data_IF_833712385259
#
_entry.id   IF_833712385259
#
_cell.length_a   1.000
_cell.length_b   1.000
_cell.length_c   1.000
_cell.angle_alpha   90.00
_cell.angle_beta   90.00
_cell.angle_gamma   90.00
#
_symmetry.space_group_name_H-M   'P 1'
#
loop_
_entity.id
_entity.type
_entity.pdbx_description
1 polymer ?
#
# COMPACT_ATOMS: atom_id res chain seq x y z
N UNK A 1 -1.11 -46.60 24.42
CA UNK A 1 0.13 -45.96 24.65
C UNK A 1 0.28 -44.57 24.20
N UNK A 2 -0.28 -43.38 24.52
CA UNK A 2 -0.26 -42.02 24.18
C UNK A 2 1.18 -41.80 24.65
N UNK A 3 2.15 -40.97 24.26
CA UNK A 3 3.58 -40.39 24.61
C UNK A 3 2.87 -38.80 24.80
N UNK A 4 2.55 -38.83 26.02
CA UNK A 4 2.93 -37.30 26.82
C UNK A 4 4.43 -36.74 26.02
N UNK A 5 4.21 -35.59 25.72
CA UNK A 5 5.23 -34.45 25.73
C UNK A 5 4.76 -33.05 26.41
N UNK A 6 5.20 -33.17 27.48
CA UNK A 6 5.35 -32.02 28.81
C UNK A 6 6.02 -30.78 27.91
N UNK A 7 5.60 -29.60 28.11
CA UNK A 7 5.52 -28.00 28.07
C UNK A 7 6.37 -27.79 29.51
N UNK A 8 7.62 -26.98 29.29
CA UNK A 8 7.94 -26.09 30.31
C UNK A 8 7.64 -24.82 30.88
N UNK A 9 7.33 -24.23 32.08
CA UNK A 9 6.05 -23.48 32.19
C UNK A 9 6.92 -22.66 32.24
N UNK A 10 6.10 -20.75 31.84
CA UNK A 10 6.57 -20.01 31.65
C UNK A 10 6.76 -18.98 33.23
N UNK A 11 8.10 -18.46 33.43
CA UNK A 11 8.48 -17.74 34.35
C UNK A 11 7.73 -16.22 34.35
N UNK A 12 7.19 -16.91 35.48
CA UNK A 12 6.22 -15.46 36.21
C UNK A 12 7.28 -15.31 37.59
N UNK A 13 7.80 -13.89 37.68
CA UNK A 13 8.05 -13.71 38.49
C UNK A 13 7.10 -12.44 39.05
N UNK A 14 6.73 -12.96 40.54
CA UNK A 14 6.27 -11.73 40.80
C UNK A 14 6.86 -10.86 41.83
N UNK A 15 6.73 -9.62 42.42
CA UNK A 15 7.83 -8.42 43.08
C UNK A 15 6.79 -8.98 44.79
N UNK A 16 7.84 -8.93 45.66
CA UNK A 16 7.32 -8.14 46.64
C UNK A 16 8.66 -7.31 47.35
N UNK A 17 7.81 -6.21 47.40
CA UNK A 17 8.65 -4.98 48.38
C UNK A 17 9.60 -5.19 49.33
N UNK A 18 9.81 -4.47 49.36
CA UNK A 18 11.12 -4.19 50.99
C UNK A 18 11.32 -2.41 50.97
N UNK A 19 10.94 -1.71 51.92
CA UNK A 19 11.30 -0.44 52.13
C UNK A 19 11.96 0.26 53.23
N UNK A 20 13.26 0.99 52.81
CA UNK A 20 13.54 1.52 54.44
C UNK A 20 15.13 2.64 53.19
N UNK A 21 14.51 3.58 53.43
CA UNK A 21 15.71 5.02 54.32
C UNK A 21 16.75 4.87 53.84
N UNK A 22 16.92 6.37 53.12
CA UNK A 22 17.67 7.19 53.53
C UNK A 22 19.04 7.78 53.79
N UNK A 23 19.72 8.68 53.17
CA UNK A 23 20.72 9.25 53.70
C UNK A 23 21.38 10.30 52.31
N UNK A 24 21.11 11.99 52.96
CA UNK A 24 21.85 12.42 51.92
C UNK A 24 23.69 12.18 51.89
N UNK A 25 23.95 13.20 50.95
CA UNK A 25 25.56 14.29 51.18
C UNK A 25 25.88 14.11 49.54
N UNK A 26 25.73 15.35 49.45
CA UNK A 26 26.39 16.50 48.49
C UNK A 26 27.85 16.71 47.97
N UNK A 27 28.23 16.70 46.51
CA UNK A 27 29.87 17.77 46.21
C UNK A 27 30.88 16.99 46.14
N UNK A 28 31.86 17.09 44.92
CA UNK A 28 32.45 18.15 44.09
C UNK A 28 33.29 17.42 42.69
N UNK A 29 33.35 18.44 42.24
CA UNK A 29 34.05 18.25 40.98
C UNK A 29 36.13 17.99 41.31
N UNK A 30 36.24 17.10 40.48
CA UNK A 30 37.53 17.10 39.95
C UNK A 30 37.56 16.70 38.22
N UNK A 31 38.93 17.73 37.27
CA UNK A 31 39.65 17.32 36.15
C UNK A 31 40.46 16.44 36.33
N UNK A 32 40.45 15.97 35.59
CA UNK A 32 42.14 15.05 34.88
C UNK A 32 42.30 14.47 33.84
N UNK A 33 42.39 15.06 32.52
CA UNK A 33 44.02 15.34 31.88
C UNK A 33 45.18 13.91 31.65
N UNK A 34 45.27 13.61 30.60
CA UNK A 34 45.95 12.38 30.59
C UNK A 34 45.90 11.86 28.85
N UNK A 35 46.38 12.72 27.96
CA UNK A 35 46.88 12.67 26.83
C UNK A 35 47.75 11.03 26.69
N UNK A 36 47.38 10.19 25.11
CA UNK A 36 48.95 9.89 24.54
C UNK A 36 48.17 9.45 23.17
N UNK A 37 49.56 10.10 22.41
CA UNK A 37 49.18 9.85 21.09
C UNK A 37 49.52 8.68 20.75
N UNK A 38 49.08 8.09 19.15
CA UNK A 38 49.49 7.00 18.21
C UNK A 38 49.49 7.40 16.74
N UNK A 39 50.07 8.03 16.09
CA UNK A 39 50.01 7.91 14.48
C UNK A 39 50.72 6.87 14.13
N UNK A 40 49.75 6.36 12.58
CA UNK A 40 50.28 5.89 11.24
C UNK A 40 49.60 5.82 10.35
N UNK A 41 49.69 6.84 9.66
CA UNK A 41 50.47 6.38 8.29
C UNK A 41 49.37 6.01 7.06
N UNK A 42 49.21 6.73 6.08
CA UNK A 42 49.19 6.71 4.32
C UNK A 42 49.15 6.24 3.51
N UNK A 43 48.85 5.15 2.72
CA UNK A 43 49.33 4.60 1.22
C UNK A 43 50.25 3.79 0.51
N UNK A 44 50.29 3.15 -0.47
CA UNK A 44 49.43 3.55 -1.39
C UNK A 44 48.82 2.74 -2.68
N UNK A 45 48.12 2.85 -3.62
CA UNK A 45 47.12 2.99 -4.70
C UNK A 45 47.75 1.38 -5.30
N UNK A 46 46.95 0.99 -6.31
CA UNK A 46 46.88 -0.10 -7.08
C UNK A 46 45.83 0.29 -8.30
N UNK A 47 46.05 0.53 -9.48
CA UNK A 47 45.28 0.34 -10.70
C UNK A 47 45.24 -1.25 -11.19
N UNK A 48 44.10 -0.99 -11.56
CA UNK A 48 43.30 -1.11 -13.28
C UNK A 48 42.08 -2.36 -13.47
N UNK A 49 40.97 -2.71 -14.32
CA UNK A 49 41.00 -2.30 -15.69
C UNK A 49 39.38 -2.24 -15.95
N UNK A 50 38.64 -1.77 -16.58
CA UNK A 50 37.39 -2.19 -17.44
C UNK A 50 36.22 -2.11 -16.93
N UNK A 51 35.37 -2.36 -17.13
CA UNK A 51 34.45 -1.71 -18.63
C UNK A 51 32.99 -1.55 -18.36
N UNK A 52 32.16 -0.99 -19.02
CA UNK A 52 30.66 -0.47 -19.40
C UNK A 52 30.39 0.75 -18.19
N UNK A 53 29.29 1.08 -18.60
CA UNK A 53 28.59 1.73 -20.10
C UNK A 53 27.12 1.67 -19.59
N UNK A 54 26.71 3.02 -19.24
CA UNK A 54 25.50 3.14 -19.27
C UNK A 54 25.17 4.54 -19.27
N UNK A 55 24.47 5.37 -19.97
CA UNK A 55 24.40 6.74 -20.47
C UNK A 55 22.86 7.16 -19.80
N UNK A 56 23.21 8.40 -18.47
CA UNK A 56 22.00 9.03 -18.38
C UNK A 56 21.80 10.13 -19.62
N UNK A 57 20.04 10.14 -19.44
CA UNK A 57 19.16 11.58 -20.26
C UNK A 57 19.49 12.61 -18.97
N UNK A 58 20.48 13.60 -19.51
CA UNK A 58 20.11 14.82 -18.93
C UNK A 58 18.70 14.91 -19.82
N UNK A 59 17.63 16.13 -18.68
CA UNK A 59 16.65 16.80 -19.07
C UNK A 59 17.27 18.18 -17.85
N UNK A 60 17.98 18.84 -18.81
CA UNK A 60 17.44 20.20 -18.71
C UNK A 60 16.15 20.82 -18.83
N UNK A 61 15.58 21.75 -17.81
CA UNK A 61 14.64 22.72 -18.01
C UNK A 61 15.28 23.66 -17.61
N UNK A 62 14.79 24.67 -18.38
CA UNK A 62 14.84 26.53 -17.76
C UNK A 62 13.86 26.89 -17.11
N UNK A 63 14.14 27.61 -15.86
CA UNK A 63 13.57 28.31 -15.24
C UNK A 63 12.76 29.61 -15.70
N UNK A 64 11.32 29.45 -16.08
CA UNK A 64 10.54 30.39 -16.23
C UNK A 64 9.94 31.50 -14.85
N UNK A 65 10.17 31.79 -14.47
CA UNK A 65 9.83 32.68 -13.33
C UNK A 65 8.18 33.66 -13.65
N UNK A 66 7.12 32.81 -13.14
CA UNK A 66 5.46 32.99 -13.58
C UNK A 66 5.43 34.30 -11.98
N UNK A 67 5.15 35.71 -11.56
CA UNK A 67 4.99 36.32 -11.02
C UNK A 67 3.19 36.06 -10.87
N UNK A 68 3.06 35.90 -9.56
CA UNK A 68 1.25 35.78 -9.04
C UNK A 68 1.19 36.94 -8.30
N UNK A 69 0.05 37.65 -9.31
CA UNK A 69 -0.39 39.08 -9.23
C UNK A 69 -1.91 38.66 -8.39
N UNK A 70 -1.84 38.78 -7.02
CA UNK A 70 -3.21 38.73 -6.57
C UNK A 70 -4.62 39.48 -7.02
N UNK A 71 -5.93 38.87 -7.47
CA UNK A 71 -7.13 39.42 -7.91
C UNK A 71 -8.16 38.71 -7.51
N UNK A 72 -8.73 39.70 -6.11
CA UNK A 72 -9.79 39.44 -5.76
C UNK A 72 -10.89 39.85 -6.43
N UNK A 73 -12.01 38.92 -6.16
CA UNK A 73 -13.21 39.22 -6.96
C UNK A 73 -14.35 38.22 -6.64
N UNK A 74 -15.24 38.55 -5.67
CA UNK A 74 -16.49 38.58 -5.38
C UNK A 74 -17.19 38.30 -6.59
N UNK A 75 -18.21 37.60 -6.33
CA UNK A 75 -19.72 37.49 -7.29
C UNK A 75 -20.71 35.99 -6.58
N UNK A 76 -21.65 36.67 -6.54
CA UNK A 76 -23.36 36.08 -5.55
C UNK A 76 -23.49 34.88 -5.82
N UNK A 77 -24.30 34.30 -4.88
CA UNK A 77 -24.95 33.43 -5.27
C UNK A 77 -26.20 33.72 -6.10
N UNK A 78 -26.66 32.68 -6.76
CA UNK A 78 -27.98 32.34 -7.66
C UNK A 78 -28.57 31.33 -7.86
N UNK A 79 -29.38 31.05 -6.53
CA UNK A 79 -30.33 29.25 -6.59
C UNK A 79 -31.26 29.81 -8.58
N UNK A 80 -30.78 28.69 -9.52
CA UNK A 80 -32.36 28.07 -9.53
C UNK A 80 -32.67 26.18 -9.72
N UNK A 81 -34.08 26.18 -9.24
CA UNK A 81 -34.28 24.57 -9.85
C UNK A 81 -35.32 24.76 -10.82
N UNK A 82 -34.66 23.36 -11.08
CA UNK A 82 -35.76 22.57 -12.11
C UNK A 82 -36.34 22.47 -13.21
N UNK A 83 -35.77 21.56 -13.96
CA UNK A 83 -36.95 20.65 -14.85
C UNK A 83 -36.62 19.85 -16.08
N UNK A 84 -37.66 18.71 -15.95
CA UNK A 84 -37.01 17.78 -17.16
C UNK A 84 -38.16 18.45 -18.00
N UNK A 85 -38.31 17.85 -19.24
CA UNK A 85 -38.63 17.29 -20.36
C UNK A 85 -38.43 16.62 -21.56
N UNK A 86 -38.57 16.05 -21.98
CA UNK A 86 -38.13 15.63 -23.37
C UNK A 86 -38.88 16.46 -24.40
N UNK A 87 -38.63 16.81 -25.70
CA UNK A 87 -39.50 16.73 -26.98
C UNK A 87 -38.42 16.45 -28.35
N UNK A 88 -38.17 15.34 -28.92
CA UNK A 88 -37.82 15.32 -30.70
C UNK A 88 -38.76 16.50 -31.60
N UNK A 89 -37.88 16.85 -32.07
CA UNK A 89 -38.10 17.57 -33.66
C UNK A 89 -37.16 18.27 -34.51
N UNK A 90 -37.06 17.51 -35.95
CA UNK A 90 -36.15 17.58 -36.72
C UNK A 90 -36.55 18.69 -37.29
N UNK A 91 -35.08 19.32 -37.77
CA UNK A 91 -34.42 20.44 -39.25
C UNK A 91 -35.01 21.86 -38.88
N UNK A 92 -34.05 23.01 -39.71
CA UNK A 92 -33.30 22.37 -40.58
C UNK A 92 -31.96 23.00 -40.67
N UNK A 93 -30.76 22.93 -41.63
CA UNK A 93 -29.91 22.93 -41.78
C UNK A 93 -29.52 24.29 -41.75
N UNK A 94 -28.16 24.71 -40.78
CA UNK A 94 -27.19 25.82 -40.34
C UNK A 94 -25.89 25.30 -41.48
N UNK A 95 -25.14 26.47 -41.81
CA UNK A 95 -24.62 26.34 -43.14
C UNK A 95 -23.22 26.95 -42.19
N UNK A 96 -22.07 25.74 -42.39
CA UNK A 96 -20.41 25.64 -41.94
C UNK A 96 -19.95 25.55 -40.64
N UNK A 97 -20.27 23.84 -40.38
CA UNK A 97 -19.55 23.77 -39.74
C UNK A 97 -18.67 23.15 -40.18
N UNK A 98 -17.25 24.11 -40.25
CA UNK A 98 -16.02 22.90 -41.10
C UNK A 98 -15.82 22.03 -40.09
N UNK A 99 -15.84 21.12 -40.84
CA UNK A 99 -15.52 19.39 -40.53
C UNK A 99 -13.46 19.90 -40.23
N UNK A 100 -12.91 20.63 -39.16
CA UNK A 100 -11.91 20.44 -38.52
C UNK A 100 -11.78 18.88 -37.96
N UNK A 101 -11.14 18.34 -39.26
CA UNK A 101 -10.47 16.48 -38.75
C UNK A 101 -10.20 16.56 -37.49
N UNK A 102 -11.29 16.35 -36.54
CA UNK A 102 -11.05 16.45 -34.80
C UNK A 102 -9.66 15.56 -34.82
N UNK A 103 -8.48 16.20 -35.13
CA UNK A 103 -7.75 15.40 -34.25
C UNK A 103 -7.87 15.39 -32.83
N UNK A 104 -8.15 14.24 -32.83
CA UNK A 104 -8.56 13.34 -31.07
C UNK A 104 -7.29 13.62 -30.13
N UNK A 105 -7.35 14.88 -29.29
CA UNK A 105 -6.06 15.25 -28.35
C UNK A 105 -5.59 14.08 -27.56
N UNK A 106 -3.86 13.80 -27.76
CA UNK A 106 -3.72 12.40 -26.80
C UNK A 106 -3.09 13.02 -25.95
N UNK A 107 -3.77 14.42 -25.40
CA UNK A 107 -3.25 14.96 -24.03
C UNK A 107 -4.70 15.11 -23.18
N UNK A 108 -5.14 14.79 -21.96
CA UNK A 108 -6.00 15.36 -21.23
C UNK A 108 -5.43 16.70 -20.25
N UNK A 109 -6.14 17.48 -20.24
CA UNK A 109 -6.17 18.64 -19.10
C UNK A 109 -6.53 18.36 -18.07
N UNK A 110 -6.29 18.80 -16.94
CA UNK A 110 -6.84 18.58 -15.78
C UNK A 110 -7.24 20.09 -14.43
N UNK A 111 -7.87 20.62 -13.40
CA UNK A 111 -6.99 21.70 -13.43
C UNK A 111 -6.43 20.89 -12.05
N UNK A 112 -5.20 21.57 -11.34
CA UNK A 112 -4.62 21.11 -10.42
C UNK A 112 -5.47 21.12 -9.32
N UNK A 113 -6.32 21.37 -8.83
CA UNK A 113 -7.56 21.66 -7.85
C UNK A 113 -8.09 20.21 -8.00
N UNK A 114 -8.09 19.81 -9.12
CA UNK A 114 -9.02 18.10 -9.09
C UNK A 114 -7.83 17.41 -8.99
N UNK A 115 -6.41 17.29 -9.31
CA UNK A 115 -5.51 16.34 -9.12
C UNK A 115 -5.01 16.27 -7.69
N UNK A 116 -4.67 14.67 -7.25
CA UNK A 116 -4.49 14.21 -6.21
C UNK A 116 -3.25 13.15 -6.24
N UNK A 117 -1.87 13.77 -5.41
CA UNK A 117 -0.79 12.34 -5.67
C UNK A 117 -1.40 11.74 -4.66
N UNK A 118 -0.78 10.40 -5.15
CA UNK A 118 -1.46 9.30 -4.55
C UNK A 118 -0.45 8.68 -4.20
N UNK A 119 0.23 8.43 -2.99
CA UNK A 119 1.41 7.13 -2.62
C UNK A 119 0.65 6.09 -2.10
N UNK A 120 0.71 4.55 -3.06
CA UNK A 120 0.62 3.84 -2.69
C UNK A 120 1.52 2.63 -2.26
N UNK A 121 1.28 2.34 -1.06
CA UNK A 121 1.92 1.40 -0.20
C UNK A 121 1.46 0.09 0.27
N UNK A 122 2.36 -1.22 -0.25
CA UNK A 122 1.86 -2.22 0.44
C UNK A 122 2.31 -2.79 1.28
N UNK A 123 1.73 -3.07 2.24
CA UNK A 123 2.48 -3.36 3.12
C UNK A 123 3.75 -4.56 3.38
N UNK A 124 4.55 -4.07 4.77
CA UNK A 124 5.25 -4.92 4.48
C UNK A 124 5.37 -6.31 5.03
N UNK A 125 6.62 -6.93 5.44
CA UNK A 125 6.15 -8.49 5.26
C UNK A 125 5.77 -8.84 7.11
N UNK A 126 4.37 -9.50 6.57
CA UNK A 126 4.18 -9.96 7.73
C UNK A 126 4.14 -11.44 8.26
N UNK A 127 3.72 -12.44 9.24
CA UNK A 127 4.09 -13.66 9.14
C UNK A 127 3.47 -14.69 8.24
N UNK A 128 2.18 -13.92 7.56
CA UNK A 128 1.42 -14.79 6.76
C UNK A 128 2.32 -14.48 5.30
N UNK A 129 2.78 -13.84 5.17
CA UNK A 129 4.08 -14.18 4.04
C UNK A 129 5.09 -15.07 4.15
N UNK A 130 5.35 -14.94 5.33
CA UNK A 130 6.81 -15.92 5.85
C UNK A 130 5.87 -17.26 5.47
N UNK A 131 5.13 -18.02 5.72
CA UNK A 131 4.29 -19.23 5.74
C UNK A 131 3.84 -19.53 4.61
N UNK A 132 3.26 -18.43 3.91
CA UNK A 132 2.74 -18.83 2.23
C UNK A 132 4.00 -19.20 1.39
N UNK A 133 4.89 -18.42 1.57
CA UNK A 133 6.44 -18.35 1.21
C UNK A 133 6.98 -19.65 0.97
N UNK A 134 7.02 -20.04 2.39
CA UNK A 134 7.81 -21.52 2.82
C UNK A 134 6.55 -22.64 2.09
N UNK A 135 5.21 -22.42 2.43
CA UNK A 135 4.69 -23.46 1.59
C UNK A 135 4.44 -23.93 0.26
N UNK A 136 5.18 -22.24 -0.57
CA UNK A 136 5.30 -22.41 -2.19
C UNK A 136 6.29 -23.09 -2.18
N UNK A 137 7.59 -22.63 -1.85
CA UNK A 137 8.63 -23.52 -1.99
C UNK A 137 8.85 -25.03 -1.53
N UNK A 138 7.85 -25.36 -0.42
CA UNK A 138 8.01 -26.77 -0.58
C UNK A 138 7.09 -27.29 -1.48
N UNK A 139 6.18 -26.69 -2.25
CA UNK A 139 5.25 -27.23 -2.77
C UNK A 139 5.50 -26.98 -5.11
N UNK A 140 6.52 -26.42 -4.81
CA UNK A 140 7.08 -25.87 -6.02
C UNK A 140 7.45 -27.14 -6.79
N UNK A 141 8.24 -27.68 -6.85
CA UNK A 141 8.82 -28.75 -7.48
C UNK A 141 7.94 -30.29 -7.42
N UNK A 142 6.71 -30.15 -6.99
CA UNK A 142 5.85 -31.13 -7.06
C UNK A 142 4.73 -30.77 -8.10
N UNK A 143 4.37 -29.45 -7.44
CA UNK A 143 3.44 -28.70 -8.78
C UNK A 143 4.08 -28.73 -10.06
N UNK A 144 5.27 -28.41 -10.30
CA UNK A 144 6.31 -27.95 -11.91
C UNK A 144 5.79 -29.43 -12.17
N UNK A 145 6.18 -31.04 -11.38
CA UNK A 145 5.79 -32.44 -11.84
C UNK A 145 4.55 -32.44 -12.34
N UNK A 146 3.05 -32.37 -12.15
CA UNK A 146 2.31 -32.31 -12.54
C UNK A 146 1.94 -31.45 -13.02
N UNK A 147 1.99 -30.07 -13.40
CA UNK A 147 1.90 -29.47 -14.42
C UNK A 147 2.47 -29.89 -15.55
N UNK A 148 3.58 -30.33 -15.90
CA UNK A 148 4.73 -30.70 -16.88
C UNK A 148 3.63 -32.27 -17.71
N UNK A 149 3.19 -32.88 -16.13
CA UNK A 149 2.31 -34.41 -16.75
C UNK A 149 1.30 -33.79 -17.26
N UNK A 150 0.60 -32.80 -17.06
CA UNK A 150 -0.63 -32.37 -17.86
C UNK A 150 -0.18 -31.92 -19.19
N UNK A 151 1.62 -31.47 -19.57
CA UNK A 151 1.66 -30.93 -21.29
C UNK A 151 1.49 -32.19 -21.70
N UNK A 152 2.00 -33.03 -21.30
CA UNK A 152 2.78 -34.48 -22.12
C UNK A 152 1.24 -35.23 -22.17
N UNK A 153 0.63 -34.78 -21.22
CA UNK A 153 -1.45 -36.02 -21.72
C UNK A 153 -1.58 -34.80 -22.26
N UNK A 154 -1.57 -33.81 -22.73
CA UNK A 154 -2.78 -32.55 -23.71
C UNK A 154 -1.78 -33.23 -24.98
N UNK A 155 -0.72 -33.06 -25.24
CA UNK A 155 -0.12 -33.50 -26.64
C UNK A 155 -0.46 -34.70 -26.96
N UNK A 156 -0.50 -35.93 -26.27
CA UNK A 156 -0.80 -37.28 -26.34
C UNK A 156 -2.66 -37.38 -26.84
N UNK A 157 -2.98 -36.46 -26.57
CA UNK A 157 -4.83 -36.13 -26.89
C UNK A 157 -4.99 -35.54 -28.20
N UNK A 158 -3.83 -34.78 -28.52
CA UNK A 158 -3.54 -34.23 -30.01
C UNK A 158 -4.08 -32.70 -29.93
N UNK A 159 -3.66 -31.94 -28.72
CA UNK A 159 -3.65 -30.60 -28.41
C UNK A 159 -2.47 -30.26 -29.26
N UNK A 160 -2.24 -28.71 -29.58
CA UNK A 160 -1.23 -28.37 -30.14
C UNK A 160 0.05 -27.95 -29.07
N UNK A 161 1.19 -27.47 -29.27
CA UNK A 161 2.21 -26.98 -28.30
C UNK A 161 1.71 -25.94 -27.50
N UNK A 162 1.07 -25.33 -28.39
CA UNK A 162 0.43 -23.95 -27.67
C UNK A 162 -0.01 -24.18 -26.38
N UNK A 163 -1.41 -24.82 -26.33
CA UNK A 163 -2.62 -25.31 -26.09
C UNK A 163 -2.11 -25.88 -24.97
N UNK A 164 -1.19 -26.87 -25.16
CA UNK A 164 -0.39 -28.00 -24.15
C UNK A 164 0.21 -26.94 -22.88
N UNK A 165 1.18 -25.89 -23.61
CA UNK A 165 1.85 -25.08 -22.79
C UNK A 165 1.09 -23.87 -22.02
N UNK A 166 -0.05 -23.44 -22.47
CA UNK A 166 -1.29 -22.90 -22.00
C UNK A 166 -2.07 -23.25 -20.73
N UNK A 167 -2.27 -24.44 -21.07
CA UNK A 167 -3.03 -25.71 -20.16
C UNK A 167 -2.03 -25.56 -18.64
N UNK A 168 -0.95 -26.26 -19.23
CA UNK A 168 0.50 -26.93 -17.87
C UNK A 168 0.44 -25.17 -17.16
N UNK A 169 0.61 -24.01 -17.77
CA UNK A 169 0.73 -22.59 -17.16
C UNK A 169 0.07 -22.15 -15.71
N UNK A 170 -1.63 -22.34 -16.32
CA UNK A 170 -2.60 -22.47 -15.95
C UNK A 170 -2.75 -23.65 -14.66
N UNK A 171 -2.41 -24.43 -15.06
CA UNK A 171 -2.11 -25.47 -14.09
C UNK A 171 -1.96 -25.24 -12.68
N UNK A 172 -0.32 -25.15 -13.21
CA UNK A 172 0.65 -24.69 -12.12
C UNK A 172 0.43 -23.30 -11.88
N UNK A 173 0.07 -22.27 -11.71
CA UNK A 173 -0.42 -20.79 -11.13
C UNK A 173 -1.45 -21.32 -10.58
N UNK A 174 -2.64 -21.81 -10.58
CA UNK A 174 -3.50 -22.41 -10.00
C UNK A 174 -3.30 -22.90 -8.96
N UNK A 175 -2.73 -24.68 -8.77
CA UNK A 175 -1.98 -24.76 -8.20
C UNK A 175 -1.00 -24.67 -7.12
N UNK A 176 -0.74 -23.80 -7.98
CA UNK A 176 0.56 -23.03 -6.70
C UNK A 176 0.11 -22.61 -5.72
N UNK A 177 -0.96 -21.69 -6.36
CA UNK A 177 -2.08 -20.25 -5.57
C UNK A 177 -2.46 -21.19 -3.87
N UNK A 178 -3.04 -22.17 -4.67
CA UNK A 178 -3.55 -22.88 -3.69
C UNK A 178 -2.36 -23.95 -2.51
N UNK A 179 -1.90 -24.46 -3.44
CA UNK A 179 -0.56 -24.85 -1.97
C UNK A 179 0.33 -23.51 -1.23
N UNK A 180 0.56 -23.00 -1.90
CA UNK A 180 1.18 -21.36 -1.38
C UNK A 180 0.73 -20.84 0.00
N UNK A 181 -1.06 -20.51 -0.45
CA UNK A 181 -2.13 -20.01 0.61
C UNK A 181 -2.36 -21.06 1.49
N UNK A 182 -2.59 -22.93 1.31
CA UNK A 182 -2.84 -23.96 2.38
C UNK A 182 -2.38 -23.56 3.46
N UNK A 183 -1.76 -23.25 3.88
CA UNK A 183 -1.49 -22.74 5.85
C UNK A 183 -2.49 -21.33 6.28
N UNK A 184 -2.69 -20.76 5.33
CA UNK A 184 -4.15 -19.53 5.48
C UNK A 184 -4.88 -19.56 5.02
N UNK A 185 -5.08 -20.96 4.58
CA UNK A 185 -6.36 -21.16 4.06
C UNK A 185 -7.87 -21.18 5.74
N UNK A 186 -8.92 -21.05 5.26
CA UNK A 186 -10.23 -21.13 6.54
C UNK A 186 -10.21 -22.57 7.06
N UNK A 187 -9.87 -23.63 5.77
CA UNK A 187 -10.52 -25.38 6.52
C UNK A 187 -9.21 -25.89 6.81
N UNK A 188 -7.96 -24.83 7.18
CA UNK A 188 -6.80 -25.51 7.60
C UNK A 188 -6.72 -25.58 9.07
N UNK A 189 -6.56 -26.10 9.61
CA UNK A 189 -6.03 -26.55 11.20
C UNK A 189 -5.07 -25.71 11.69
N UNK A 190 -5.81 -25.20 12.21
CA UNK A 190 -4.60 -23.42 13.21
C UNK A 190 -4.29 -22.30 12.36
N UNK A 191 -5.16 -22.36 11.20
CA UNK A 191 -4.51 -21.15 10.28
C UNK A 191 -5.46 -20.04 10.93
N UNK A 192 -6.30 -19.96 12.12
CA UNK A 192 -6.98 -19.24 12.61
C UNK A 192 -5.79 -17.75 13.64
N UNK A 193 -4.68 -18.37 13.65
CA UNK A 193 -3.08 -17.88 14.14
C UNK A 193 -3.17 -16.82 13.42
N UNK A 194 -3.28 -16.98 11.97
CA UNK A 194 -2.95 -15.96 11.01
C UNK A 194 -3.47 -15.07 10.95
N UNK A 195 -4.81 -15.20 11.95
CA UNK A 195 -6.07 -14.07 11.72
C UNK A 195 -5.61 -12.50 12.10
N UNK A 196 -5.65 -11.45 11.07
CA UNK A 196 -4.94 -9.81 11.25
C UNK A 196 -3.17 -10.17 11.62
N UNK A 197 -2.44 -10.79 11.39
CA UNK A 197 -1.24 -11.25 11.09
C UNK A 197 -0.46 -9.96 11.37
N UNK A 198 0.19 -9.75 12.30
CA UNK A 198 1.45 -8.63 12.27
C UNK A 198 2.46 -8.79 11.40
N UNK A 199 3.49 -7.75 11.32
CA UNK A 199 4.29 -7.88 10.56
C UNK A 199 5.89 -8.48 11.34
N UNK A 200 6.41 -9.54 10.45
CA UNK A 200 7.91 -9.45 10.93
C UNK A 200 8.94 -8.66 11.33
N UNK A 201 9.67 -9.10 12.29
CA UNK A 201 11.10 -8.00 12.17
C UNK A 201 11.70 -7.18 10.74
N UNK A 202 11.58 -8.56 10.08
CA UNK A 202 12.27 -8.31 8.70
C UNK A 202 11.26 -7.18 7.96
N UNK A 203 9.94 -7.43 8.11
CA UNK A 203 8.84 -6.36 7.60
C UNK A 203 8.70 -4.92 8.34
N UNK A 204 9.30 -4.53 9.74
CA UNK A 204 9.42 -3.50 10.56
C UNK A 204 10.75 -2.94 9.87
N UNK A 205 11.70 -4.12 9.59
CA UNK A 205 13.41 -3.42 8.70
C UNK A 205 12.82 -2.56 7.38
N UNK A 206 12.04 -3.56 6.27
CA UNK A 206 11.35 -2.84 5.59
C UNK A 206 11.04 -1.21 5.14
N UNK A 207 10.05 -0.80 6.56
CA UNK A 207 9.27 -0.33 7.02
C UNK A 207 10.43 1.46 7.14
N UNK A 208 11.47 0.49 8.01
CA UNK A 208 12.37 1.65 8.23
C UNK A 208 13.41 1.99 6.87
N UNK A 209 13.94 0.93 6.30
CA UNK A 209 14.57 1.27 5.23
C UNK A 209 13.41 1.92 4.11
N UNK A 210 11.85 2.76 3.91
CA UNK A 210 11.88 3.34 3.06
C UNK A 210 11.56 4.03 3.37
N UNK A 211 11.08 4.57 4.75
CA UNK A 211 11.30 5.98 5.44
C UNK A 211 12.54 6.60 5.65
N UNK A 212 13.45 5.84 5.65
CA UNK A 212 15.02 6.39 5.35
C UNK A 212 15.06 6.63 3.84
N UNK A 213 14.84 5.97 2.97
CA UNK A 213 14.66 6.26 1.66
C UNK A 213 13.54 7.91 0.96
N UNK A 214 12.41 7.66 1.87
CA UNK A 214 12.29 8.54 1.41
C UNK A 214 12.52 10.35 2.36
N UNK A 215 13.36 9.95 3.64
CA UNK A 215 14.00 11.10 4.69
C UNK A 215 14.98 11.52 3.25
N UNK A 216 16.20 10.54 2.51
CA UNK A 216 17.00 11.30 1.95
C UNK A 216 16.72 11.96 0.72
N UNK A 217 15.55 11.38 -0.13
CA UNK A 217 14.85 12.39 -1.29
C UNK A 217 14.31 12.91 -0.75
N UNK A 218 14.11 13.57 -0.16
CA UNK A 218 13.41 15.35 0.62
C UNK A 218 14.89 15.91 0.80
N UNK A 219 16.15 15.19 1.30
CA UNK A 219 17.35 15.98 1.26
C UNK A 219 17.76 16.38 0.32
N UNK A 220 17.95 15.83 -0.94
CA UNK A 220 18.20 15.87 -2.50
C UNK A 220 17.64 16.29 -2.97
N UNK A 221 16.10 16.70 -2.90
CA UNK A 221 15.84 17.35 -4.01
C UNK A 221 14.87 18.12 -2.87
N UNK A 222 14.59 19.13 -1.90
CA UNK A 222 13.68 19.94 -1.05
C UNK A 222 12.46 20.34 -2.22
N UNK A 223 12.57 20.74 -2.90
CA UNK A 223 11.79 21.15 -4.41
C UNK A 223 10.83 20.43 -4.31
N UNK A 224 11.12 18.76 -4.40
CA UNK A 224 10.31 17.68 -4.89
C UNK A 224 9.88 17.40 -3.41
N UNK A 225 9.70 18.02 -2.46
CA UNK A 225 9.59 17.10 -0.96
C UNK A 225 8.08 16.50 -0.80
N UNK A 226 8.17 15.31 -0.63
CA UNK A 226 7.08 14.24 -0.55
C UNK A 226 6.54 14.59 0.85
N UNK A 227 5.39 16.06 0.66
CA UNK A 227 4.70 16.44 1.69
C UNK A 227 3.10 15.52 2.13
N UNK A 228 3.01 14.30 2.92
CA UNK A 228 2.04 13.71 2.88
C UNK A 228 1.38 14.36 3.72
N UNK A 229 0.03 15.22 3.26
CA UNK A 229 -0.90 15.62 3.78
C UNK A 229 -1.71 15.03 5.02
N UNK A 230 -2.12 13.62 3.90
CA UNK A 230 -2.78 11.84 4.71
C UNK A 230 -2.33 11.11 4.57
N UNK A 231 -2.44 9.96 5.91
CA UNK A 231 -2.36 8.99 5.72
C UNK A 231 -3.16 7.99 5.49
N UNK A 232 -3.92 7.46 4.74
CA UNK A 232 -5.17 6.57 4.40
C UNK A 232 -4.68 5.33 4.84
N UNK A 233 -5.13 4.46 5.34
CA UNK A 233 -4.68 3.18 6.10
C UNK A 233 -5.59 1.62 6.00
N UNK A 234 -5.50 0.69 5.26
CA UNK A 234 -6.33 -0.46 5.59
C UNK A 234 -6.46 -0.63 6.88
N UNK A 235 -7.40 -0.96 7.56
CA UNK A 235 -7.62 -1.29 9.00
C UNK A 235 -6.96 -3.07 9.74
N UNK A 236 -6.46 -3.65 8.47
CA UNK A 236 -5.71 -4.84 8.76
C UNK A 236 -4.16 -4.54 9.58
N UNK A 237 -3.45 -5.13 10.82
CA UNK A 237 -2.71 -4.76 11.49
C UNK A 237 -1.34 -4.41 10.79
N UNK A 238 -1.10 -5.83 10.15
CA UNK A 238 0.06 -5.24 8.79
C UNK A 238 0.23 -3.69 8.52
N UNK A 239 -0.56 -3.22 7.84
CA UNK A 239 -0.90 -2.15 7.60
C UNK A 239 -0.82 -0.68 8.23
N UNK A 240 -1.39 -0.86 9.14
CA UNK A 240 -1.74 -0.27 10.79
C UNK A 240 0.19 -0.35 11.00
N UNK A 241 0.69 -1.10 11.22
CA UNK A 241 2.16 -1.09 11.80
C UNK A 241 3.20 -0.77 10.61
N UNK A 242 2.68 -0.75 9.05
CA UNK A 242 3.31 -0.13 8.18
C UNK A 242 3.53 1.21 8.05
N UNK A 243 2.53 1.44 8.26
CA UNK A 243 1.89 2.92 8.11
C UNK A 243 2.35 3.96 9.37
N UNK A 244 2.04 3.27 11.03
CA UNK A 244 2.90 3.74 11.92
C UNK A 244 4.42 3.90 12.02
N UNK A 245 4.93 2.76 11.82
CA UNK A 245 6.30 2.87 11.27
C UNK A 245 7.31 4.16 10.09
N UNK A 246 6.53 4.26 8.74
CA UNK A 246 7.04 4.84 7.52
C UNK A 246 6.53 6.21 8.60
N UNK A 247 5.36 6.56 8.81
CA UNK A 247 4.97 8.00 8.85
C UNK A 247 4.34 8.54 10.03
N UNK A 248 4.55 7.48 11.16
CA UNK A 248 3.98 7.96 12.42
C UNK A 248 5.79 9.01 13.41
N UNK A 249 6.68 8.94 13.22
CA UNK A 249 7.99 9.37 13.34
C UNK A 249 7.69 10.80 13.38
N UNK A 250 8.21 11.61 14.38
CA UNK A 250 7.24 13.37 14.61
C UNK A 250 6.41 14.11 14.65
N UNK A 251 5.47 13.00 14.91
CA UNK A 251 4.11 13.26 15.29
C UNK A 251 4.21 14.02 16.84
N UNK A 252 3.64 15.12 16.98
CA UNK A 252 3.72 15.58 18.33
C UNK A 252 4.90 16.39 18.52
N UNK A 253 5.83 16.50 17.67
CA UNK A 253 7.28 17.65 17.77
C UNK A 253 6.38 19.55 17.99
N UNK A 254 7.00 19.68 18.46
CA UNK A 254 6.46 21.30 18.88
C UNK A 254 7.00 22.21 17.86
N UNK A 255 8.01 21.62 16.88
CA UNK A 255 7.97 22.22 15.57
C UNK A 255 7.37 21.69 14.67
N UNK A 256 6.15 21.00 14.61
CA UNK A 256 5.43 20.50 13.50
C UNK A 256 3.82 20.40 14.06
N UNK A 257 3.06 21.28 14.73
CA UNK A 257 1.96 20.65 15.76
C UNK A 257 0.64 20.16 14.58
N UNK A 258 0.69 20.16 13.51
CA UNK A 258 -0.68 19.62 12.42
C UNK A 258 -0.26 18.31 12.00
N UNK A 259 -0.06 17.46 13.23
CA UNK A 259 -0.01 15.84 13.29
C UNK A 259 -1.09 15.66 11.78
N UNK A 260 0.17 14.80 11.13
CA UNK A 260 -0.38 14.39 9.54
C UNK A 260 -2.06 13.42 10.06
N UNK A 261 -2.93 13.72 9.73
CA UNK A 261 -4.55 12.92 9.82
C UNK A 261 -3.91 11.62 9.53
N UNK A 262 -3.91 10.47 10.32
CA UNK A 262 -4.12 9.31 9.88
C UNK A 262 -5.51 8.84 10.00
N UNK A 263 -6.14 7.75 8.71
CA UNK A 263 -7.48 7.38 8.63
C UNK A 263 -7.54 6.37 7.90
N UNK A 264 -8.45 5.30 9.00
CA UNK A 264 -8.44 4.13 8.49
C UNK A 264 -9.70 3.88 7.52
N UNK A 265 -9.64 3.15 6.48
CA UNK A 265 -10.82 2.90 5.56
C UNK A 265 -10.58 1.26 4.96
N UNK A 266 -11.96 0.98 5.21
CA UNK A 266 -11.97 -0.28 4.80
C UNK A 266 -11.70 -0.52 3.22
N UNK A 267 -12.58 0.17 2.73
CA UNK A 267 -12.61 -0.03 1.13
C UNK A 267 -10.95 -0.50 0.75
N UNK A 268 -10.02 -0.01 1.30
CA UNK A 268 -8.78 -0.17 0.86
C UNK A 268 -8.17 -1.37 1.51
N UNK A 269 -8.36 -2.27 2.22
CA UNK A 269 -8.17 -3.31 2.87
C UNK A 269 -8.14 -4.92 1.40
N UNK A 270 -7.23 -5.37 1.74
CA UNK A 270 -7.29 -6.58 1.07
C UNK A 270 -8.17 -7.70 0.83
N UNK A 271 -8.17 -8.34 0.09
CA UNK A 271 -9.54 -9.25 -0.26
C UNK A 271 -10.30 -9.79 0.91
N UNK A 272 -11.30 -9.82 0.65
CA UNK A 272 -12.73 -10.29 1.98
C UNK A 272 -12.37 -12.41 1.70
N UNK A 273 -12.37 -12.64 3.00
CA UNK A 273 -12.94 -14.37 2.64
C UNK A 273 -11.57 -15.02 2.83
N UNK A 274 -11.60 -16.74 2.64
CA UNK A 274 -10.70 -17.81 1.59
C UNK A 274 -9.82 -17.80 3.09
N UNK A 275 -9.21 -16.82 3.51
CA UNK A 275 -7.71 -16.89 4.32
C UNK A 275 -7.96 -16.17 5.97
N UNK A 276 -7.55 -16.65 6.71
CA UNK A 276 -7.66 -16.04 8.10
C UNK A 276 -6.80 -15.40 8.22
N UNK A 277 -5.85 -14.62 7.38
CA UNK A 277 -4.81 -13.12 7.59
C UNK A 277 -5.80 -12.28 6.89
N UNK A 278 -7.11 -12.43 6.12
CA UNK A 278 -7.37 -11.41 5.49
C UNK A 278 -8.73 -10.80 6.27
N UNK A 279 -8.86 -11.55 7.72
CA UNK A 279 -10.11 -11.25 8.49
C UNK A 279 -9.53 -10.32 9.26
N UNK A 280 -9.94 -9.45 9.75
CA UNK A 280 -9.50 -8.21 10.72
C UNK A 280 -9.74 -8.40 12.43
N UNK A 281 -9.20 -7.98 13.05
CA UNK A 281 -9.93 -7.94 14.35
C UNK A 281 -11.07 -6.61 14.33
N UNK A 282 -11.74 -7.09 15.26
CA UNK A 282 -12.96 -5.54 15.63
C UNK A 282 -11.97 -4.42 16.31
N UNK A 283 -12.80 -3.11 15.02
CA UNK A 283 -12.43 -1.85 15.33
C UNK A 283 -11.89 -1.31 16.78
N UNK A 284 -12.70 -1.90 17.68
CA UNK A 284 -12.72 -1.38 19.03
C UNK A 284 -11.45 -2.14 19.54
N UNK A 285 -11.26 -3.73 19.18
CA UNK A 285 -10.20 -4.17 19.95
C UNK A 285 -8.65 -3.62 19.46
N UNK A 286 -8.94 -3.42 17.98
CA UNK A 286 -7.83 -3.05 17.77
C UNK A 286 -7.48 -1.91 17.74
N UNK A 287 -8.56 -0.65 18.06
CA UNK A 287 -7.75 0.52 18.84
C UNK A 287 -7.59 0.57 20.26
N UNK A 288 -7.65 -0.74 20.83
CA UNK A 288 -6.78 -0.40 22.20
C UNK A 288 -5.45 -0.35 22.10
N UNK A 289 -4.61 -0.76 21.13
CA UNK A 289 -3.27 -0.36 21.06
C UNK A 289 -3.20 1.40 20.81
N UNK A 290 -2.23 1.98 21.97
CA UNK A 290 -2.07 2.95 21.87
C UNK A 290 -1.38 3.33 20.57
N UNK A 291 -0.83 3.03 19.85
CA UNK A 291 0.24 3.24 18.53
C UNK A 291 -1.20 3.91 17.80
N UNK A 292 -2.32 3.52 17.34
CA UNK A 292 -3.55 3.89 16.71
C UNK A 292 -4.57 4.22 17.36
N UNK A 293 -4.95 4.59 18.88
CA UNK A 293 -5.98 4.96 18.89
C UNK A 293 -6.32 6.23 19.11
N UNK A 294 -5.59 6.95 18.48
CA UNK A 294 -5.68 8.69 18.13
C UNK A 294 -5.88 8.68 16.46
N UNK A 295 -5.92 7.60 15.90
CA UNK A 295 -6.52 7.79 14.48
C UNK A 295 -7.64 8.15 14.27
N UNK A 296 -7.94 8.62 13.04
CA UNK A 296 -9.55 9.17 12.53
C UNK A 296 -10.09 7.94 12.08
N UNK A 297 -10.89 6.62 12.76
CA UNK A 297 -11.78 5.44 12.33
C UNK A 297 -13.71 5.56 11.51
N UNK A 298 -13.77 6.85 12.16
CA UNK A 298 -14.98 7.56 11.63
C UNK A 298 -15.27 8.05 10.20
N UNK A 299 -14.25 8.78 9.61
CA UNK A 299 -14.40 9.64 9.02
C UNK A 299 -14.50 8.74 7.14
N UNK A 300 -14.63 7.23 7.68
CA UNK A 300 -14.57 6.79 6.29
C UNK A 300 -15.81 6.14 5.47
N UNK A 301 -16.65 7.13 6.12
CA UNK A 301 -18.23 6.47 5.40
C UNK A 301 -18.50 7.10 3.66
N UNK A 302 -18.66 6.36 3.16
CA UNK A 302 -18.84 5.90 1.53
C UNK A 302 -21.21 5.74 1.48
N UNK A 303 -21.60 6.40 0.45
CA UNK A 303 -22.85 5.67 0.03
C UNK A 303 -22.59 4.40 -0.65
N UNK A 304 -22.68 3.61 0.23
CA UNK A 304 -22.93 1.74 0.07
C UNK A 304 -23.95 1.51 0.14
N UNK A 305 -24.19 0.51 -0.70
CA UNK A 305 -25.76 0.27 -0.61
C UNK A 305 -25.89 -1.21 -0.15
N UNK A 306 -25.39 -1.68 0.41
CA UNK A 306 -25.25 -3.20 1.15
C UNK A 306 -25.53 -3.05 2.75
N UNK A 307 -26.67 -3.82 3.09
CA UNK A 307 -27.44 -3.79 4.47
C UNK A 307 -25.49 -4.07 5.76
N UNK A 308 -24.88 -5.07 5.09
CA UNK A 308 -23.56 -4.85 5.57
C UNK A 308 -22.59 -3.90 5.07
N UNK A 309 -22.81 -3.37 6.21
CA UNK A 309 -21.54 -1.69 5.52
C UNK A 309 -19.97 -2.32 6.18
N UNK A 310 -19.25 -1.99 5.08
CA UNK A 310 -17.62 -2.64 5.41
C UNK A 310 -16.94 -1.86 6.70
N UNK A 311 -17.20 -1.17 7.33
CA UNK A 311 -16.95 -0.81 8.41
C UNK A 311 -17.81 -0.63 9.56
N UNK A 312 -18.57 -1.80 9.99
CA UNK A 312 -18.86 -2.24 11.28
C UNK A 312 -17.86 -2.76 11.77
N UNK A 313 -18.06 -2.26 13.62
CA UNK A 313 -17.05 -2.94 14.40
C UNK A 313 -16.28 -4.07 14.23
N UNK A 314 -17.16 -5.60 14.28
CA UNK A 314 -16.99 -6.79 13.99
C UNK A 314 -16.80 -6.58 12.32
N UNK A 315 -16.04 -7.73 11.90
CA UNK A 315 -15.32 -8.37 10.34
C UNK A 315 -16.69 -9.33 10.12
N UNK A 316 -17.92 -8.82 9.57
CA UNK A 316 -18.86 -9.29 9.28
C UNK A 316 -19.19 -9.69 8.05
N UNK A 317 -18.27 -8.88 7.35
CA UNK A 317 -18.12 -9.42 5.77
C UNK A 317 -17.05 -10.60 5.39
N UNK A 318 -16.15 -10.77 6.10
CA UNK A 318 -14.75 -12.12 5.59
C UNK A 318 -16.03 -13.40 6.01
N UNK A 319 -15.46 -14.22 5.15
CA UNK A 319 -16.57 -15.40 4.76
C UNK A 319 -15.93 -16.34 4.44
N UNK A 320 -15.76 -17.91 4.17
CA UNK A 320 -15.28 -18.65 3.40
C UNK A 320 -15.03 -18.38 2.34
N UNK A 321 -16.10 -17.59 1.16
CA UNK A 321 -15.82 -17.55 0.20
C UNK A 321 -14.99 -16.37 -0.36
N UNK A 322 -14.01 -16.43 -1.13
CA UNK A 322 -13.30 -15.29 -2.18
C UNK A 322 -13.83 -14.31 -2.21
N UNK A 323 -13.79 -13.16 -1.80
CA UNK A 323 -14.23 -11.49 -2.40
C UNK A 323 -14.27 -11.67 -3.93
N UNK A 324 -15.12 -11.36 -4.56
CA UNK A 324 -15.51 -11.59 -6.48
C UNK A 324 -13.86 -10.51 -7.00
N UNK A 325 -13.63 -10.69 -8.43
CA UNK A 325 -13.01 -9.52 -8.72
C UNK A 325 -13.40 -8.27 -9.12
N UNK A 326 -15.10 -8.61 -9.60
CA UNK A 326 -16.32 -7.68 -9.71
C UNK A 326 -15.95 -6.53 -8.59
N UNK A 327 -16.23 -7.20 -7.06
CA UNK A 327 -16.54 -6.40 -5.93
C UNK A 327 -15.32 -5.86 -5.67
N UNK A 328 -14.28 -6.33 -6.02
CA UNK A 328 -12.85 -5.36 -5.34
C UNK A 328 -12.71 -4.30 -6.41
N UNK A 329 -13.43 -4.31 -7.84
CA UNK A 329 -13.38 -3.23 -8.50
C UNK A 329 -14.40 -2.16 -8.16
N UNK A 330 -15.92 -2.51 -7.67
CA UNK A 330 -16.58 -1.99 -6.98
C UNK A 330 -16.50 -0.93 -6.41
N UNK A 331 -15.57 -1.87 -5.25
CA UNK A 331 -14.95 -0.91 -3.95
C UNK A 331 -13.91 -0.33 -4.31
N UNK A 332 -12.93 -0.27 -5.40
CA UNK A 332 -11.66 0.48 -5.17
C UNK A 332 -11.91 1.82 -6.27
N UNK A 333 -13.06 1.42 -7.09
CA UNK A 333 -13.70 2.79 -7.54
C UNK A 333 -14.54 3.74 -6.43
N UNK A 334 -15.35 3.51 -5.39
CA UNK A 334 -15.89 4.33 -5.01
C UNK A 334 -14.68 4.74 -3.79
N UNK A 335 -13.70 3.75 -3.13
CA UNK A 335 -12.33 4.63 -2.51
C UNK A 335 -11.71 5.23 -3.67
N UNK A 336 -11.33 5.66 -4.69
CA UNK A 336 -10.74 6.39 -5.28
C UNK A 336 -11.68 7.63 -5.47
N UNK A 337 -12.98 7.30 -5.84
CA UNK A 337 -14.08 8.53 -5.39
C UNK A 337 -13.93 9.29 -4.61
N UNK A 338 -14.19 8.82 -3.60
CA UNK A 338 -13.99 9.40 -2.01
C UNK A 338 -12.59 9.76 -2.12
N UNK A 339 -11.08 9.51 -2.22
CA UNK A 339 -10.13 9.86 -2.12
C UNK A 339 -9.74 11.15 -3.08
N UNK A 340 -10.71 11.56 -4.54
CA UNK A 340 -10.96 12.17 -5.15
C UNK A 340 -11.87 13.51 -4.77
N UNK A 341 -12.82 13.35 -3.44
CA UNK A 341 -13.42 14.47 -2.65
C UNK A 341 -12.41 15.31 -2.22
N UNK A 342 -11.68 14.30 -1.29
CA UNK A 342 -10.75 14.73 -0.22
C UNK A 342 -9.65 16.38 -0.55
N UNK A 343 -9.79 17.33 0.32
CA UNK A 343 -9.07 18.57 0.15
C UNK A 343 -7.21 17.98 0.03
N UNK A 344 -7.22 17.40 0.99
CA UNK A 344 -6.07 16.96 0.83
C UNK A 344 -5.09 16.49 -0.80
N UNK A 345 -3.89 17.23 -1.23
CA UNK A 345 -3.26 16.70 -2.44
C UNK A 345 -2.47 16.39 -2.73
N UNK A 346 -1.73 15.67 -1.56
CA UNK A 346 -0.59 14.55 -1.13
C UNK A 346 -1.49 13.61 -0.33
N UNK A 347 -1.31 12.16 -0.88
CA UNK A 347 -1.92 11.14 0.26
C UNK A 347 -1.18 9.82 0.22
N UNK A 348 -0.34 9.16 1.06
CA UNK A 348 -0.07 7.91 1.53
C UNK A 348 -1.17 7.33 1.54
N UNK A 349 -1.56 6.21 0.56
CA UNK A 349 -2.70 5.00 0.84
C UNK A 349 -1.81 3.81 1.29
N UNK A 350 -2.03 3.01 2.33
CA UNK A 350 -0.98 1.73 2.91
C UNK A 350 -1.69 0.66 2.69
N UNK A 351 -1.51 0.10 1.96
CA UNK A 351 -2.69 -1.33 1.60
C UNK A 351 -1.82 -2.82 1.03
N UNK A 352 -2.66 -3.53 0.17
CA UNK A 352 -2.22 -5.03 0.42
C UNK A 352 -2.09 -5.04 -1.08
N UNK A 353 -1.27 -6.46 -1.91
CA UNK A 353 -0.94 -6.58 -2.85
C UNK A 353 -2.26 -7.28 -4.20
N UNK A 354 -2.98 -7.85 -3.07
CA UNK A 354 -4.68 -8.41 -4.15
C UNK A 354 -5.28 -6.77 -4.69
N UNK A 355 -5.35 -5.95 -3.72
CA UNK A 355 -6.08 -4.37 -3.73
C UNK A 355 -5.41 -3.98 -4.99
N UNK A 356 -4.42 -3.88 -5.02
CA UNK A 356 -3.47 -2.90 -5.90
C UNK A 356 -3.62 -3.31 -7.17
N UNK A 357 -3.46 -4.73 -7.29
CA UNK A 357 -3.28 -6.06 -8.59
C UNK A 357 -5.17 -5.32 -8.85
N UNK A 358 -5.71 -5.55 -8.35
CA UNK A 358 -7.34 -5.30 -8.96
C UNK A 358 -7.84 -3.90 -9.11
N UNK A 359 -6.78 -2.54 -8.27
CA UNK A 359 -7.01 -1.12 -9.05
C UNK A 359 -6.20 -0.68 -10.12
N UNK A 360 -5.28 -1.03 -10.41
CA UNK A 360 -4.26 -0.67 -11.74
C UNK A 360 -4.61 -1.78 -12.64
N UNK A 361 -5.25 -2.93 -12.50
CA UNK A 361 -5.82 -3.19 -13.89
C UNK A 361 -7.26 -2.69 -14.22
N UNK A 362 -7.89 -2.09 -13.68
CA UNK A 362 -9.17 -0.98 -13.98
C UNK A 362 -8.53 -0.07 -14.75
N UNK A 363 -7.59 0.98 -13.93
CA UNK A 363 -7.35 2.10 -14.64
C UNK A 363 -5.98 2.25 -15.02
N UNK A 364 -4.97 1.22 -15.33
CA UNK A 364 -4.13 1.32 -16.48
C UNK A 364 -4.23 0.42 -17.89
N UNK A 365 -5.65 0.59 -18.33
CA UNK A 365 -6.09 -0.07 -19.55
C UNK A 365 -5.80 0.96 -20.49
N UNK A 366 -5.39 1.97 -20.43
CA UNK A 366 -5.53 2.69 -21.84
C UNK A 366 -4.11 3.35 -21.87
N UNK A 367 -2.98 3.29 -20.72
CA UNK A 367 -1.71 3.78 -20.81
C UNK A 367 -0.69 3.13 -21.90
N UNK A 368 0.16 3.82 -21.83
CA UNK A 368 1.32 2.95 -22.97
C UNK A 368 1.83 1.78 -22.27
N UNK A 369 2.29 0.72 -23.08
CA UNK A 369 2.63 -0.34 -22.36
C UNK A 369 3.87 -0.35 -21.15
N UNK A 370 4.58 0.50 -21.39
CA UNK A 370 5.65 0.66 -19.98
C UNK A 370 4.77 1.21 -18.74
N UNK A 371 3.97 2.17 -19.04
CA UNK A 371 2.96 2.46 -17.83
C UNK A 371 2.37 1.33 -17.09
N UNK A 372 1.56 0.43 -18.15
CA UNK A 372 1.27 -0.48 -18.05
C UNK A 372 1.87 -1.42 -17.31
N UNK A 373 3.08 -1.65 -17.41
CA UNK A 373 4.06 -2.81 -16.83
C UNK A 373 4.44 -2.29 -15.55
N UNK A 374 4.67 -0.62 -15.28
CA UNK A 374 5.35 -0.82 -14.33
C UNK A 374 4.11 -0.92 -13.30
N UNK A 375 2.34 -0.15 -13.50
CA UNK A 375 1.36 -0.29 -12.56
C UNK A 375 0.68 -1.41 -12.61
N UNK A 376 1.06 -2.41 -13.17
CA UNK A 376 0.59 -3.86 -13.57
C UNK A 376 1.33 -5.09 -12.75
N UNK A 377 2.92 -4.30 -12.40
CA UNK A 377 3.52 -5.04 -12.24
C UNK A 377 3.21 -5.37 -10.35
N UNK A 378 3.35 -7.11 -9.87
CA UNK A 378 3.29 -7.08 -8.72
C UNK A 378 3.90 -6.25 -7.93
N UNK A 379 3.22 -5.63 -6.61
CA UNK A 379 4.55 -4.57 -5.84
C UNK A 379 4.80 -5.74 -4.81
N UNK A 380 5.82 -5.28 -4.78
CA UNK A 380 7.22 -5.54 -3.62
C UNK A 380 6.54 -5.38 -2.09
N UNK A 381 6.65 -6.06 -0.92
CA UNK A 381 6.13 -5.95 0.29
C UNK A 381 6.79 -4.84 0.29
N UNK A 382 6.59 -3.67 1.07
CA UNK A 382 6.73 -2.29 1.85
C UNK A 382 7.31 -1.31 0.51
N UNK A 383 7.00 -1.96 -0.87
CA UNK A 383 7.20 -1.42 -1.90
C UNK A 383 5.85 0.06 -2.37
N UNK A 384 6.67 1.29 -2.63
CA UNK A 384 5.90 2.93 -2.82
C UNK A 384 5.68 3.01 -4.61
N UNK A 385 4.41 3.25 -4.74
CA UNK A 385 4.20 3.41 -6.26
C UNK A 385 3.33 4.70 -6.17
N UNK A 386 3.98 5.27 -6.82
CA UNK A 386 3.39 7.20 -6.88
C UNK A 386 2.37 6.76 -7.95
N UNK A 387 0.93 7.45 -8.25
CA UNK A 387 0.34 7.89 -9.34
C UNK A 387 -0.42 9.56 -9.34
N UNK A 388 -0.71 9.80 -9.90
CA UNK A 388 -1.99 11.11 -10.20
C UNK A 388 -2.94 10.79 -10.47
N UNK A 389 -4.18 10.96 -9.44
CA UNK A 389 -5.52 10.85 -9.63
C UNK A 389 -6.24 12.12 -10.20
N UNK A 390 -6.78 11.96 -11.07
CA UNK A 390 -7.26 13.19 -11.61
C UNK A 390 -8.93 12.64 -11.82
N UNK A 391 -9.84 13.71 -11.53
CA UNK A 391 -11.11 13.69 -11.33
C UNK A 391 -12.00 15.00 -12.21
N UNK A 392 -13.00 14.42 -13.07
CA UNK A 392 -13.52 14.85 -14.08
C UNK A 392 -15.13 15.73 -13.68
N UNK A 393 -14.87 16.01 -12.04
CA UNK A 393 -16.30 16.28 -11.60
C UNK A 393 -17.46 15.66 -11.30
#
# INVERSE_FOLDING_TARGET
>A
MPFDVEIPPSLHSDGHFNQAADDSNSFHRRRSEGDEHLKLAAKPALRHSGTEGALEPLFETHSGTFLSGEAHSHFAQVRRKASRSLLENESPESPHHQNLGMVTPKLSLFLGSRCTRVHFVRHAQGYHNVITHEAGINAKGAVEKSAQAAKVAALKDGQSQAEAEALSSKLFEKTMRFEENRPVHFDTAGAHRYTDAELTEAGRNQCYCLRGKMQRNLLQDPLHRTNIDLVVVSPLRRCLETADIIFGPGRGSQDRPELKPFLVHDLCRERYGEFYCDKRQSMTETRKDPRWSDWDWESQEVDWPDSVHPFSDADEIWAEERETEAHVHDRSMRFLEWLAKRPEREVAVVTHSSFLKNLFKVFGGDTCQDDQDVLRAVPANCELRTVVLCHHG
#
